data_IF_904580582037
#
_entry.id   IF_904580582037
#
_cell.length_a   1.000
_cell.length_b   1.000
_cell.length_c   1.000
_cell.angle_alpha   90.00
_cell.angle_beta   90.00
_cell.angle_gamma   90.00
#
_symmetry.space_group_name_H-M   'P 1'
#
loop_
_entity.id
_entity.type
_entity.pdbx_description
1 polymer ?
#
# COMPACT_ATOMS: atom_id res chain seq x y z
N UNK A 1 0.88 -0.01 -14.75
CA UNK A 1 -0.46 -0.52 -14.73
C UNK A 1 -0.48 -1.72 -13.05
N UNK A 2 -1.33 -1.75 -12.26
CA UNK A 2 -1.99 -2.60 -11.79
C UNK A 2 -1.76 -3.83 -12.34
N UNK A 3 -2.19 -4.31 -13.01
CA UNK A 3 -2.03 -5.26 -13.84
C UNK A 3 -0.94 -6.11 -14.39
N UNK A 4 0.30 -4.94 -14.35
CA UNK A 4 2.05 -5.35 -13.95
C UNK A 4 2.29 -5.99 -12.96
N UNK A 5 1.47 -5.53 -11.92
CA UNK A 5 2.10 -6.06 -10.46
C UNK A 5 3.17 -7.39 -10.50
N UNK A 6 2.96 -8.48 -11.44
CA UNK A 6 3.77 -9.35 -11.52
C UNK A 6 5.48 -9.39 -11.60
N UNK A 7 5.60 -8.47 -12.26
CA UNK A 7 7.29 -7.69 -13.03
C UNK A 7 7.54 -7.15 -11.24
N UNK A 8 7.03 -6.75 -10.45
CA UNK A 8 7.13 -6.49 -9.22
C UNK A 8 7.93 -7.60 -7.82
N UNK A 9 9.33 -7.33 -7.81
CA UNK A 9 9.51 -8.71 -6.55
C UNK A 9 8.88 -8.62 -5.63
N UNK A 10 9.03 -9.61 -4.80
CA UNK A 10 8.63 -9.75 -3.74
C UNK A 10 9.29 -9.42 -2.61
N UNK A 11 8.49 -8.83 -1.45
CA UNK A 11 9.01 -8.31 -0.24
C UNK A 11 8.36 -7.34 0.93
N UNK A 12 8.93 -6.39 1.49
CA UNK A 12 8.27 -6.15 1.80
C UNK A 12 8.52 -4.48 2.03
N UNK A 13 7.57 -3.66 2.04
CA UNK A 13 7.04 -2.55 1.26
C UNK A 13 6.17 -1.41 1.49
N UNK A 14 5.76 -0.51 0.71
CA UNK A 14 4.70 0.08 0.87
C UNK A 14 4.52 0.30 -0.63
N UNK A 15 3.28 0.48 -1.23
CA UNK A 15 2.15 0.84 -2.53
C UNK A 15 1.23 1.60 -2.32
N UNK A 16 1.31 2.19 -2.88
CA UNK A 16 0.10 3.57 -3.68
C UNK A 16 -0.46 3.12 -5.06
N UNK A 17 -1.70 3.00 -4.91
CA UNK A 17 -2.32 2.81 -5.73
C UNK A 17 -3.43 3.98 -6.52
N UNK A 18 -3.58 4.29 -7.38
CA UNK A 18 -4.03 5.67 -7.91
C UNK A 18 -4.52 5.57 -9.24
N UNK A 19 -5.19 6.57 -10.25
CA UNK A 19 -5.60 7.04 -11.39
C UNK A 19 -4.71 8.03 -12.32
N UNK A 20 -4.80 7.82 -13.29
CA UNK A 20 -4.49 8.96 -14.41
C UNK A 20 -4.98 10.45 -13.92
N UNK A 21 -4.51 11.70 -13.26
CA UNK A 21 -5.14 13.08 -13.34
C UNK A 21 -5.67 13.18 -14.43
N UNK A 22 -5.29 13.54 -15.77
CA UNK A 22 -5.43 13.27 -17.18
C UNK A 22 -4.96 12.10 -17.66
N UNK A 23 -6.45 11.65 -18.50
CA UNK A 23 -7.17 10.44 -18.89
C UNK A 23 -6.47 10.29 -20.07
N UNK A 24 -5.90 11.07 -20.79
CA UNK A 24 -5.14 11.30 -22.19
C UNK A 24 -3.69 11.23 -22.06
N UNK A 25 -2.86 11.19 -20.85
CA UNK A 25 -1.63 11.64 -20.78
C UNK A 25 -1.44 9.99 -20.22
N UNK A 26 -0.13 9.50 -20.43
CA UNK A 26 0.20 8.03 -19.57
C UNK A 26 1.13 8.69 -17.91
N UNK A 27 0.46 7.46 -17.25
CA UNK A 27 1.21 7.81 -16.31
C UNK A 27 2.75 7.26 -16.01
N UNK A 28 3.56 7.72 -15.99
CA UNK A 28 5.24 7.80 -16.16
C UNK A 28 5.72 8.14 -15.19
N UNK A 29 7.06 7.67 -14.67
CA UNK A 29 7.91 7.85 -13.49
C UNK A 29 8.03 9.54 -14.05
N UNK A 30 8.49 10.26 -12.89
CA UNK A 30 8.52 11.73 -12.82
C UNK A 30 10.03 11.63 -13.89
N UNK A 31 10.41 13.02 -13.81
CA UNK A 31 12.18 12.87 -14.51
C UNK A 31 13.13 13.26 -13.32
N UNK A 32 12.38 13.89 -12.37
CA UNK A 32 12.66 14.70 -11.15
C UNK A 32 12.99 13.34 -9.88
N UNK A 33 14.49 13.23 -9.40
CA UNK A 33 14.45 12.48 -8.17
C UNK A 33 14.08 12.92 -6.69
N UNK A 34 12.93 13.27 -6.41
CA UNK A 34 12.98 13.61 -5.14
C UNK A 34 13.21 13.15 -4.09
N UNK A 35 13.79 13.75 -3.11
CA UNK A 35 14.43 12.72 -2.62
C UNK A 35 13.40 12.05 -1.20
N UNK A 36 12.49 11.99 -1.11
CA UNK A 36 10.61 11.46 -0.62
C UNK A 36 9.92 10.41 -1.51
N UNK A 37 9.79 11.24 -2.82
CA UNK A 37 8.81 10.78 -3.56
C UNK A 37 9.52 9.89 -4.17
N UNK A 38 11.24 10.07 -4.70
CA UNK A 38 11.88 9.54 -5.85
C UNK A 38 11.44 9.79 -7.20
N UNK A 39 10.62 9.22 -8.11
CA UNK A 39 10.84 9.30 -9.58
C UNK A 39 8.56 9.30 -9.33
N UNK A 40 8.28 10.20 -8.66
CA UNK A 40 6.75 10.22 -8.55
C UNK A 40 5.91 10.35 -9.94
N UNK A 41 5.64 10.01 -10.52
CA UNK A 41 4.83 10.15 -11.81
C UNK A 41 3.90 11.76 -11.73
N UNK A 42 3.71 12.42 -12.49
CA UNK A 42 3.32 14.18 -12.53
C UNK A 42 1.49 13.79 -12.69
N UNK A 43 1.75 12.92 -13.85
CA UNK A 43 0.37 12.05 -14.20
C UNK A 43 -0.71 11.15 -13.24
N UNK A 44 -0.41 11.53 -11.41
CA UNK A 44 -1.17 10.48 -11.44
C UNK A 44 -1.99 10.99 -10.00
N UNK A 45 -3.03 10.88 -9.53
CA UNK A 45 -3.96 10.60 -8.15
C UNK A 45 -3.95 9.47 -7.57
N UNK A 46 -3.35 10.00 -6.11
CA UNK A 46 -3.32 8.80 -5.07
C UNK A 46 -4.81 8.51 -4.97
N UNK A 47 -5.69 7.30 -4.62
CA UNK A 47 -6.30 6.99 -4.09
C UNK A 47 -6.18 6.00 -2.98
N UNK A 48 -5.60 5.09 -2.43
CA UNK A 48 -5.09 4.18 -1.92
C UNK A 48 -3.82 4.46 -1.05
N UNK A 49 -3.65 3.97 -0.40
CA UNK A 49 -1.77 3.45 0.22
C UNK A 49 -2.18 2.21 1.15
N UNK A 50 -0.67 0.98 1.16
CA UNK A 50 -0.86 0.16 2.11
C UNK A 50 0.13 -0.42 2.26
N UNK A 51 0.61 -1.26 3.45
CA UNK A 51 2.00 -1.43 3.91
C UNK A 51 2.09 -2.96 3.68
N UNK A 52 2.97 -3.19 3.63
CA UNK A 52 3.33 -4.91 3.41
C UNK A 52 4.50 -4.97 4.27
N UNK A 53 4.54 -5.82 5.68
CA UNK A 53 5.66 -6.49 6.26
C UNK A 53 6.04 -7.83 5.96
N UNK A 54 5.04 -8.44 5.06
CA UNK A 54 5.54 -9.87 4.77
C UNK A 54 6.63 -10.37 3.60
N UNK A 55 7.79 -10.94 4.18
CA UNK A 55 9.20 -11.42 3.50
C UNK A 55 8.61 -11.93 2.22
N UNK A 56 7.63 -13.00 2.48
CA UNK A 56 7.57 -13.43 1.61
C UNK A 56 6.58 -13.25 -0.24
N UNK A 57 5.24 -12.88 0.62
CA UNK A 57 4.59 -12.49 -0.61
C UNK A 57 4.66 -10.94 -0.63
N UNK A 58 4.68 -10.47 0.10
CA UNK A 58 4.94 -8.46 0.33
C UNK A 58 3.86 -8.06 -0.68
N UNK A 59 4.34 -6.56 -0.70
CA UNK A 59 3.74 -5.69 -1.54
C UNK A 59 2.75 -6.64 -3.11
N UNK A 60 3.69 -7.48 -3.66
CA UNK A 60 3.33 -8.10 -4.88
C UNK A 60 1.75 -8.53 -4.42
N UNK A 61 1.99 -9.20 -3.47
CA UNK A 61 0.85 -10.29 -2.81
C UNK A 61 -0.52 -9.31 -2.65
N UNK A 62 -0.08 -8.46 -1.79
CA UNK A 62 -1.16 -7.45 -1.71
C UNK A 62 -1.58 -6.40 -3.33
N UNK A 63 -1.37 -6.35 -4.13
CA UNK A 63 -1.26 -6.10 -5.42
C UNK A 63 -2.33 -6.67 -5.96
N UNK A 64 -1.86 -7.94 -5.88
CA UNK A 64 -2.58 -9.26 -6.69
C UNK A 64 -3.83 -9.51 -6.30
N UNK A 65 -3.90 -9.21 -4.61
CA UNK A 65 -5.52 -9.11 -3.80
C UNK A 65 -6.23 -8.19 -4.30
N UNK A 66 -5.47 -6.76 -4.97
CA UNK A 66 -6.40 -5.47 -5.41
C UNK A 66 -6.87 -5.76 -6.56
N UNK A 67 -5.68 -6.31 -7.55
CA UNK A 67 -6.21 -6.69 -9.10
C UNK A 67 -7.07 -7.72 -9.08
N UNK A 68 -7.16 -9.04 -8.21
CA UNK A 68 -8.71 -9.62 -8.13
C UNK A 68 -9.43 -8.84 -7.60
N UNK A 69 -9.84 -8.04 -7.26
CA UNK A 69 -11.25 -7.59 -6.93
C UNK A 69 -11.12 -8.16 -4.98
N UNK A 70 -10.38 -8.40 -4.62
CA UNK A 70 -10.47 -8.75 -3.26
C UNK A 70 -9.85 -8.40 -2.11
N UNK A 71 -9.20 -6.72 -2.42
CA UNK A 71 -8.57 -5.83 -1.34
C UNK A 71 -9.18 -5.16 -0.86
N UNK A 72 -9.76 -3.55 -1.68
CA UNK A 72 -10.03 -2.81 -0.98
C UNK A 72 -11.44 -2.54 -2.14
N UNK A 73 -12.93 -2.22 -1.09
CA UNK A 73 -14.19 -2.50 -2.40
C UNK A 73 -14.42 -1.47 -2.72
N UNK A 74 -13.69 -0.01 -2.77
CA UNK A 74 -13.98 0.99 -3.10
C UNK A 74 -12.95 0.63 -4.57
N UNK A 75 -11.74 0.59 -4.52
CA UNK A 75 -10.54 0.09 -5.97
C UNK A 75 -11.25 -1.27 -6.55
N UNK A 76 -12.29 -1.50 -5.96
CA UNK A 76 -12.85 -3.08 -6.59
C UNK A 76 -13.98 -2.41 -7.30
N UNK A 77 -14.69 -1.84 -7.36
CA UNK A 77 -15.93 -0.61 -7.42
C UNK A 77 -15.51 0.27 -8.65
N UNK A 78 -14.41 0.72 -8.78
CA UNK A 78 -13.62 1.68 -9.71
C UNK A 78 -13.09 0.67 -10.36
N UNK A 79 -12.87 -0.38 -10.34
CA UNK A 79 -11.90 -1.54 -11.55
C UNK A 79 -13.45 -2.20 -12.51
N UNK A 80 -14.48 -2.23 -11.79
CA UNK A 80 -15.75 -2.66 -12.44
C UNK A 80 -15.76 -1.71 -13.11
N UNK A 81 -16.41 -0.55 -12.74
CA UNK A 81 -16.40 0.85 -13.97
C UNK A 81 -15.84 0.51 -15.01
N UNK A 82 -14.57 -0.01 -15.27
CA UNK A 82 -13.42 0.26 -16.05
C UNK A 82 -11.99 1.13 -15.95
N UNK A 83 -12.33 1.79 -15.04
CA UNK A 83 -10.82 2.44 -14.57
C UNK A 83 -9.93 1.75 -14.42
N UNK A 84 -8.82 2.48 -15.36
CA UNK A 84 -7.57 1.64 -15.06
C UNK A 84 -6.77 2.45 -14.06
N UNK A 85 -6.29 1.14 -13.22
CA UNK A 85 -5.61 1.81 -11.78
C UNK A 85 -3.86 1.62 -12.56
N UNK A 86 -3.31 2.22 -11.32
CA UNK A 86 -2.10 2.14 -11.88
C UNK A 86 -1.23 2.16 -10.09
N UNK A 87 -0.24 1.71 -10.15
CA UNK A 87 0.42 1.77 -9.12
C UNK A 87 1.98 2.04 -8.79
N UNK A 88 2.48 3.00 -7.53
CA UNK A 88 3.54 3.09 -7.19
C UNK A 88 4.28 2.17 -6.22
N UNK A 89 5.22 1.42 -5.89
CA UNK A 89 5.48 0.25 -5.03
C UNK A 89 7.10 0.85 -4.68
N UNK A 90 7.46 1.51 -3.31
CA UNK A 90 9.07 1.14 -3.04
C UNK A 90 9.07 -0.01 -1.89
N UNK A 91 10.14 -0.98 -2.30
CA UNK A 91 10.38 -2.21 -1.37
C UNK A 91 11.39 -2.16 -0.36
N UNK A 92 11.68 -2.79 0.64
CA UNK A 92 12.54 -2.94 1.47
C UNK A 92 12.07 -2.09 2.86
N UNK A 93 13.23 -2.06 3.61
CA UNK A 93 13.04 -1.96 5.51
C UNK A 93 12.62 -0.78 5.44
N UNK A 94 12.80 0.39 4.88
CA UNK A 94 12.59 1.63 5.31
C UNK A 94 11.12 2.35 5.01
N UNK A 95 10.68 1.43 3.93
CA UNK A 95 9.61 1.56 3.29
C UNK A 95 8.41 2.03 4.17
N UNK A 96 8.37 1.53 5.04
CA UNK A 96 7.43 2.08 6.29
C UNK A 96 7.58 3.60 6.55
N UNK A 97 8.85 4.32 6.83
CA UNK A 97 8.84 5.62 7.15
C UNK A 97 8.78 6.54 6.09
N UNK A 98 9.03 6.43 4.76
CA UNK A 98 8.16 6.60 3.30
C UNK A 98 6.77 6.82 2.95
N UNK A 99 5.87 5.81 3.88
CA UNK A 99 4.39 6.05 4.05
C UNK A 99 3.85 6.77 4.83
N UNK A 100 4.45 7.36 5.83
CA UNK A 100 4.67 8.52 6.69
C UNK A 100 4.62 9.68 5.86
N UNK A 101 5.59 10.13 4.73
CA UNK A 101 6.33 10.88 4.15
C UNK A 101 5.14 11.36 3.33
N UNK A 102 4.40 10.01 2.45
CA UNK A 102 3.58 10.62 1.38
C UNK A 102 2.17 10.40 1.89
N UNK A 103 1.69 10.03 2.81
CA UNK A 103 0.79 10.32 3.66
C UNK A 103 0.61 11.66 4.06
N UNK A 104 1.65 12.67 4.54
CA UNK A 104 1.75 14.00 5.11
C UNK A 104 1.79 14.84 3.51
N UNK A 105 2.18 14.33 2.28
CA UNK A 105 2.47 15.23 1.04
C UNK A 105 1.29 15.74 0.65
N UNK A 106 0.64 14.33 0.46
CA UNK A 106 -0.50 14.47 -0.32
C UNK A 106 -1.78 14.64 0.56
N UNK A 107 -2.37 14.53 1.27
CA UNK A 107 -3.24 14.87 1.95
C UNK A 107 -4.38 14.07 2.09
N UNK A 108 -4.74 13.03 0.76
CA UNK A 108 -6.02 12.62 1.01
C UNK A 108 -5.82 11.15 0.02
N UNK A 109 -5.81 9.94 0.79
CA UNK A 109 -6.21 8.77 0.36
C UNK A 109 -7.63 8.62 0.07
N UNK A 110 -8.54 8.74 -0.68
CA UNK A 110 -10.05 8.65 -0.55
C UNK A 110 -10.57 7.02 -0.03
N UNK A 111 -10.10 6.12 -0.98
CA UNK A 111 -10.15 5.04 -0.69
C UNK A 111 -9.91 4.51 0.50
N UNK A 112 -8.55 4.80 1.04
CA UNK A 112 -8.34 4.60 2.93
C UNK A 112 -9.64 5.07 3.52
N UNK A 113 -10.44 4.30 3.38
CA UNK A 113 -11.70 4.52 4.69
C UNK A 113 -11.51 4.25 5.89
N UNK A 114 -10.25 3.43 5.99
CA UNK A 114 -10.14 3.03 7.81
C UNK A 114 -9.35 3.62 8.24
N UNK A 115 -9.04 4.71 8.43
CA UNK A 115 -7.80 5.30 9.60
C UNK A 115 -6.76 4.34 9.90
N UNK A 116 -5.54 4.13 9.31
CA UNK A 116 -4.39 3.12 8.77
C UNK A 116 -3.97 3.14 10.48
N UNK A 117 -4.25 4.40 11.41
CA UNK A 117 -3.91 3.94 13.00
C UNK A 117 -4.65 3.29 13.45
N UNK A 118 -5.85 3.42 13.40
CA UNK A 118 -7.20 2.22 14.03
C UNK A 118 -6.42 0.75 13.47
N UNK A 119 -5.94 0.66 12.18
CA UNK A 119 -6.10 -0.79 11.60
C UNK A 119 -4.29 -1.13 12.35
N UNK A 120 -3.29 -0.26 12.35
CA UNK A 120 -2.01 -0.56 13.25
C UNK A 120 -2.30 -0.95 14.78
N UNK A 121 -3.34 -0.15 15.58
CA UNK A 121 -3.85 -0.32 16.72
C UNK A 121 -4.10 -1.91 17.16
N UNK A 122 -5.50 -2.17 16.35
CA UNK A 122 -5.78 -3.52 16.20
C UNK A 122 -4.95 -4.34 16.04
N UNK A 123 -3.49 -4.44 15.03
CA UNK A 123 -2.60 -5.77 15.23
C UNK A 123 -1.91 -5.56 16.36
N UNK A 124 -1.16 -4.31 16.43
CA UNK A 124 -0.48 -3.97 18.08
C UNK A 124 -0.85 -5.07 18.75
N UNK A 125 -2.82 -4.52 19.23
CA UNK A 125 -3.42 -5.16 20.20
C UNK A 125 -3.43 -6.85 20.10
N UNK A 126 -3.40 -6.98 19.14
CA UNK A 126 -3.23 -8.82 18.87
C UNK A 126 -1.91 -9.06 19.00
N UNK A 127 -0.34 -8.52 18.86
CA UNK A 127 0.68 -9.13 19.08
C UNK A 127 0.61 -9.10 20.85
N UNK A 128 0.49 -7.96 21.29
CA UNK A 128 -0.21 -7.72 22.80
C UNK A 128 -0.51 -9.42 23.12
N UNK A 129 -1.94 -8.86 22.97
CA UNK A 129 -2.59 -10.18 23.51
C UNK A 129 -1.77 -11.73 23.41
N UNK A 130 -1.02 -12.07 22.14
CA UNK A 130 -0.55 -12.84 21.88
C UNK A 130 0.83 -13.41 22.98
N UNK A 131 1.43 -12.19 23.20
CA UNK A 131 2.60 -12.41 24.17
C UNK A 131 1.90 -12.40 25.32
N UNK A 132 0.73 -11.85 25.61
CA UNK A 132 0.85 -11.97 27.34
C UNK A 132 0.16 -13.74 27.31
N UNK A 133 -0.20 -13.96 26.62
CA UNK A 133 -1.39 -15.62 26.39
C UNK A 133 0.29 -16.13 26.68
N UNK A 134 1.50 -16.34 25.79
CA UNK A 134 2.32 -16.77 25.69
C UNK A 134 3.22 -16.88 26.89
N UNK A 135 3.35 -15.51 27.69
CA UNK A 135 4.13 -15.20 28.90
C UNK A 135 3.15 -16.61 30.39
N UNK A 136 2.05 -15.99 30.04
CA UNK A 136 1.16 -17.04 31.23
C UNK A 136 1.12 -18.60 30.73
N UNK A 137 1.14 -18.75 30.12
CA UNK A 137 1.93 -20.10 29.56
C UNK A 137 2.89 -20.89 30.12
N UNK A 138 4.15 -20.01 30.05
CA UNK A 138 5.34 -19.73 30.52
C UNK A 138 5.42 -20.11 31.96
N UNK A 139 4.57 -19.55 32.95
CA UNK A 139 4.63 -19.45 34.16
C UNK A 139 3.79 -20.82 34.64
N UNK A 140 2.82 -21.11 33.91
CA UNK A 140 2.37 -22.55 34.42
C UNK A 140 2.73 -23.39 34.29
N UNK A 141 4.18 -23.90 33.96
CA UNK A 141 5.14 -24.85 33.90
C UNK A 141 5.99 -24.43 34.77
#
# INVERSE_FOLDING_TARGET
MLADYLALPKGPGIYVIGHASDPVRKVQAGQEIDAYLYNWPENFTSLYVGISESRREGVRGRLRSHFRARGNADLAARQKRGEVLWYIAALGTFASHEALFLALANGFFPSNLRDEGKRFAIRLNREIDAQIAAEEAARKR
#
